data_IF_091509704490
#
_entry.id   IF_091509704490
#
_cell.length_a   1.000
_cell.length_b   1.000
_cell.length_c   1.000
_cell.angle_alpha   90.00
_cell.angle_beta   90.00
_cell.angle_gamma   90.00
#
_symmetry.space_group_name_H-M   'P 1'
#
loop_
_entity.id
_entity.type
_entity.pdbx_description
1 polymer ?
#
# COMPACT_ATOMS: atom_id res chain seq x y z
N UNK A 1 -30.64 0.41 42.91
CA UNK A 1 -29.78 1.69 43.24
C UNK A 1 -28.65 1.08 43.26
N UNK A 2 -28.13 1.32 41.88
CA UNK A 2 -26.23 0.85 41.91
C UNK A 2 -25.59 1.52 42.56
N UNK A 3 -24.62 1.37 43.55
CA UNK A 3 -23.54 1.98 44.26
C UNK A 3 -22.99 3.14 42.79
N UNK A 4 -22.54 4.33 43.69
CA UNK A 4 -21.59 5.50 43.17
C UNK A 4 -20.12 5.01 42.89
N UNK A 5 -19.65 4.02 43.75
CA UNK A 5 -18.54 2.96 43.43
C UNK A 5 -18.50 2.27 41.51
N UNK A 6 -19.50 2.10 40.96
CA UNK A 6 -19.46 1.27 39.93
C UNK A 6 -19.11 2.60 38.85
N UNK A 7 -19.17 3.61 39.23
CA UNK A 7 -19.37 4.51 37.96
C UNK A 7 -17.73 4.77 37.99
N UNK A 8 -16.63 4.86 38.74
CA UNK A 8 -15.14 5.80 38.21
C UNK A 8 -14.36 4.47 37.88
N UNK A 9 -14.94 3.14 37.57
CA UNK A 9 -13.94 2.41 36.77
C UNK A 9 -13.69 2.25 35.33
N UNK A 10 -14.77 3.08 34.81
CA UNK A 10 -15.28 3.20 33.72
C UNK A 10 -14.52 4.24 32.51
N UNK A 11 -14.02 5.34 33.60
CA UNK A 11 -13.50 6.94 33.04
C UNK A 11 -11.89 6.47 33.10
N UNK A 12 -11.62 5.42 33.35
CA UNK A 12 -10.02 5.32 33.15
C UNK A 12 -9.77 4.30 31.75
N UNK A 13 -10.55 4.52 30.96
CA UNK A 13 -10.53 3.20 29.78
C UNK A 13 -10.55 4.37 28.45
N UNK A 14 -10.52 5.41 28.78
CA UNK A 14 -11.11 6.47 27.56
C UNK A 14 -9.81 7.34 26.89
N UNK A 15 -8.71 7.49 27.74
CA UNK A 15 -7.32 8.20 27.66
C UNK A 15 -6.48 7.67 27.02
N UNK A 16 -6.07 6.32 26.79
CA UNK A 16 -4.87 5.76 26.29
C UNK A 16 -4.76 5.74 24.46
N UNK A 17 -6.11 6.74 24.30
CA UNK A 17 -6.05 6.72 22.58
C UNK A 17 -4.82 7.86 22.54
N UNK A 18 -5.05 8.85 23.31
CA UNK A 18 -4.27 10.59 23.12
C UNK A 18 -3.13 10.31 23.33
N UNK A 19 -2.22 8.78 23.78
CA UNK A 19 -0.96 9.02 24.00
C UNK A 19 -0.24 7.88 22.82
N UNK A 20 -1.02 7.63 22.08
CA UNK A 20 0.01 6.26 21.06
C UNK A 20 0.83 7.13 20.04
N UNK A 21 2.21 7.17 20.10
CA UNK A 21 2.72 7.51 19.40
C UNK A 21 2.82 6.87 18.03
N UNK A 22 3.04 7.65 16.63
CA UNK A 22 2.92 7.39 15.61
C UNK A 22 3.26 5.73 14.78
N UNK A 23 4.08 5.07 15.61
CA UNK A 23 4.54 3.87 15.41
C UNK A 23 3.76 2.66 15.99
N UNK A 24 2.86 3.08 17.28
CA UNK A 24 2.07 2.25 17.76
C UNK A 24 0.41 2.43 17.17
N UNK A 25 0.15 3.24 16.42
CA UNK A 25 -1.01 3.69 15.96
C UNK A 25 -0.60 2.75 14.36
N UNK A 26 0.18 2.68 13.86
CA UNK A 26 1.24 1.84 13.06
C UNK A 26 0.93 0.25 13.55
N UNK A 27 1.26 0.03 14.69
CA UNK A 27 1.22 -1.69 15.57
C UNK A 27 0.23 -1.86 15.49
N UNK A 28 -1.22 -1.03 16.08
CA UNK A 28 -2.33 -1.59 16.14
C UNK A 28 -2.93 -1.89 14.76
N UNK A 29 -2.67 -1.14 14.04
CA UNK A 29 -2.97 -1.45 12.11
C UNK A 29 -2.12 -2.42 11.83
N UNK A 30 -1.03 -2.95 12.48
CA UNK A 30 0.13 -3.88 11.83
C UNK A 30 -0.64 -5.14 12.68
N UNK A 31 -1.17 -5.41 13.62
CA UNK A 31 -1.13 -6.35 14.31
C UNK A 31 -2.61 -6.85 14.57
N UNK A 32 -3.97 -6.63 14.07
CA UNK A 32 -5.13 -6.92 14.00
C UNK A 32 -5.80 -7.28 12.38
N UNK A 33 -4.86 -7.63 11.71
CA UNK A 33 -4.52 -8.56 10.48
C UNK A 33 -4.78 -9.92 10.66
N UNK A 34 -5.78 -10.42 10.04
CA UNK A 34 -6.53 -11.55 9.19
C UNK A 34 -5.40 -11.98 8.14
N UNK A 35 -5.10 -12.76 7.88
CA UNK A 35 -3.89 -13.23 6.95
C UNK A 35 -4.44 -12.84 5.24
N UNK A 36 -4.68 -12.03 5.28
CA UNK A 36 -6.18 -11.41 3.63
C UNK A 36 -5.11 -11.65 2.63
N UNK A 37 -5.70 -12.43 1.66
CA UNK A 37 -5.64 -12.96 0.17
C UNK A 37 -4.68 -12.06 -0.34
N UNK A 38 -3.67 -12.22 -1.04
CA UNK A 38 -2.36 -11.18 -1.65
C UNK A 38 -1.74 -11.46 -2.77
N UNK A 39 -2.58 -11.00 -4.01
CA UNK A 39 -1.90 -10.70 -5.33
C UNK A 39 -0.90 -9.87 -5.84
N UNK A 40 0.10 -9.69 -6.18
CA UNK A 40 1.10 -8.43 -6.27
C UNK A 40 1.64 -8.70 -7.51
N UNK A 41 1.61 -7.67 -8.44
CA UNK A 41 2.12 -7.49 -9.76
C UNK A 41 3.71 -6.54 -9.55
N UNK A 42 4.69 -6.91 -10.55
CA UNK A 42 6.29 -6.30 -10.75
C UNK A 42 5.98 -6.29 -12.28
N UNK A 43 6.62 -4.85 -12.90
CA UNK A 43 7.36 -5.06 -14.24
C UNK A 43 8.83 -5.69 -14.05
N UNK A 44 9.08 -5.84 -15.17
CA UNK A 44 10.12 -6.87 -15.06
C UNK A 44 11.45 -6.08 -15.25
N UNK A 45 11.32 -5.14 -16.45
CA UNK A 45 11.86 -3.97 -17.08
C UNK A 45 12.78 -3.34 -16.27
N UNK A 46 12.00 -2.87 -15.10
CA UNK A 46 12.08 -1.93 -13.83
C UNK A 46 13.04 -2.88 -13.56
N UNK A 47 14.69 -2.67 -12.63
CA UNK A 47 15.10 -3.25 -11.77
C UNK A 47 15.13 -3.06 -10.18
N UNK A 48 14.33 -1.81 -9.81
CA UNK A 48 13.35 -1.34 -8.78
C UNK A 48 11.89 -2.23 -8.52
N UNK A 49 11.65 -2.67 -9.62
CA UNK A 49 10.38 -3.72 -9.69
C UNK A 49 10.75 -5.21 -9.06
N UNK A 50 12.10 -5.30 -9.85
CA UNK A 50 12.77 -6.84 -9.42
C UNK A 50 13.19 -6.50 -7.95
N UNK A 51 13.66 -5.86 -7.86
CA UNK A 51 14.30 -5.47 -6.05
C UNK A 51 12.96 -5.78 -4.86
N UNK A 52 11.80 -4.89 -5.61
CA UNK A 52 10.76 -4.94 -4.99
C UNK A 52 9.87 -6.65 -4.72
N UNK A 53 9.51 -7.55 -6.03
CA UNK A 53 9.28 -8.46 -5.76
C UNK A 53 10.31 -9.71 -4.87
N UNK A 54 11.94 -9.37 -5.33
CA UNK A 54 12.27 -10.37 -4.54
C UNK A 54 11.87 -10.12 -2.76
N UNK A 55 11.74 -9.21 -2.52
CA UNK A 55 11.48 -9.09 -1.30
C UNK A 55 10.24 -9.10 -0.15
N UNK A 56 9.18 -9.87 -1.64
CA UNK A 56 8.24 -10.10 -0.75
C UNK A 56 8.05 -11.65 -0.15
N UNK A 57 8.11 -11.27 0.92
CA UNK A 57 8.19 -12.14 2.36
C UNK A 57 7.97 -13.79 2.29
N UNK A 58 6.62 -13.43 1.38
CA UNK A 58 5.00 -14.44 1.41
C UNK A 58 5.38 -14.64 -0.16
N UNK A 59 6.06 -15.99 -0.70
CA UNK A 59 5.70 -16.20 -2.09
C UNK A 59 4.79 -16.76 -2.44
N UNK A 60 3.69 -16.68 -2.53
CA UNK A 60 2.17 -17.49 -2.67
C UNK A 60 2.08 -16.92 -3.81
N UNK A 61 2.08 -15.38 -4.73
CA UNK A 61 2.09 -15.90 -5.88
C UNK A 61 3.12 -14.89 -7.16
N UNK A 62 3.94 -15.57 -7.45
CA UNK A 62 4.87 -14.94 -8.77
C UNK A 62 4.18 -14.82 -9.68
N UNK A 63 3.85 -13.56 -10.37
CA UNK A 63 3.49 -13.47 -11.53
C UNK A 63 4.40 -12.86 -12.36
N UNK A 64 4.50 -13.83 -13.49
CA UNK A 64 5.26 -13.50 -14.65
C UNK A 64 4.88 -11.55 -15.09
N UNK A 65 5.60 -11.71 -16.48
CA UNK A 65 5.73 -10.38 -16.77
C UNK A 65 5.07 -9.98 -18.27
N UNK A 66 4.40 -10.53 -18.79
CA UNK A 66 3.16 -9.95 -19.37
C UNK A 66 1.70 -9.77 -19.18
N UNK A 67 1.64 -8.21 -18.84
CA UNK A 67 -0.07 -7.99 -18.10
C UNK A 67 -1.04 -8.94 -18.41
N UNK A 68 -1.22 -8.90 -20.04
CA UNK A 68 -2.14 -9.27 -20.97
C UNK A 68 -2.65 -10.71 -20.61
N UNK A 69 -1.30 -11.57 -20.17
CA UNK A 69 -1.18 -12.53 -19.47
C UNK A 69 -1.69 -12.64 -18.43
N UNK A 70 -2.00 -11.63 -17.38
CA UNK A 70 -2.31 -12.18 -15.69
C UNK A 70 -4.04 -11.79 -15.83
N UNK A 71 -4.62 -11.07 -16.71
CA UNK A 71 -5.98 -10.65 -16.98
C UNK A 71 -6.84 -11.77 -16.22
N UNK A 72 -6.89 -12.88 -16.76
CA UNK A 72 -7.85 -14.25 -16.21
C UNK A 72 -7.02 -14.16 -14.65
N UNK A 73 -5.84 -14.52 -14.55
CA UNK A 73 -5.26 -14.20 -12.90
C UNK A 73 -6.23 -13.36 -12.08
N UNK A 74 -6.14 -12.14 -12.53
CA UNK A 74 -6.61 -11.05 -11.61
C UNK A 74 -8.77 -11.17 -11.86
N UNK A 75 -8.83 -11.67 -12.63
CA UNK A 75 -10.48 -11.59 -12.58
C UNK A 75 -10.65 -13.34 -11.65
N UNK A 76 -9.28 -13.99 -11.80
CA UNK A 76 -9.71 -15.49 -10.75
C UNK A 76 -9.84 -14.91 -9.14
N UNK A 77 -8.90 -14.11 -9.09
CA UNK A 77 -8.56 -13.82 -7.78
C UNK A 77 -9.83 -12.84 -7.15
N UNK A 78 -9.70 -12.00 -7.77
CA UNK A 78 -11.34 -11.14 -7.79
C UNK A 78 -12.79 -12.05 -7.31
N UNK A 79 -12.56 -13.10 -7.91
CA UNK A 79 -14.01 -13.95 -7.61
C UNK A 79 -13.61 -14.72 -6.31
N UNK A 80 -12.45 -15.12 -6.18
CA UNK A 80 -12.20 -16.06 -5.25
C UNK A 80 -11.65 -15.58 -4.10
N UNK A 81 -11.14 -14.80 -4.00
CA UNK A 81 -10.92 -13.73 -2.81
C UNK A 81 -11.60 -12.82 -2.53
N UNK A 82 -12.90 -11.94 -2.74
CA UNK A 82 -13.43 -11.18 -2.26
C UNK A 82 -13.29 -10.20 -1.79
N UNK A 83 -12.73 -10.45 -0.49
CA UNK A 83 -11.86 -9.46 0.69
C UNK A 83 -10.59 -9.40 0.16
N UNK A 84 -9.80 -9.89 -0.64
CA UNK A 84 -8.25 -9.77 -0.63
C UNK A 84 -7.78 -8.65 -1.32
N UNK A 85 -6.64 -8.81 -1.81
CA UNK A 85 -5.87 -7.04 -1.84
C UNK A 85 -5.04 -7.66 -3.07
N UNK A 86 -5.06 -6.79 -4.39
CA UNK A 86 -3.76 -6.35 -5.22
C UNK A 86 -3.19 -5.44 -4.76
N UNK A 87 -2.06 -5.95 -5.23
CA UNK A 87 -0.89 -4.68 -5.55
C UNK A 87 0.02 -4.76 -6.25
N UNK A 88 0.88 -3.84 -6.17
CA UNK A 88 2.07 -4.06 -7.44
C UNK A 88 3.06 -2.78 -7.39
N UNK A 89 4.00 -2.82 -8.06
CA UNK A 89 4.69 -1.97 -8.53
C UNK A 89 5.10 -1.93 -10.13
N UNK A 90 4.58 -1.26 -11.01
CA UNK A 90 4.34 -1.68 -12.68
C UNK A 90 4.61 -0.03 -12.85
N UNK A 91 4.35 -0.10 -14.31
CA UNK A 91 4.21 1.12 -14.92
C UNK A 91 3.07 2.08 -14.76
N UNK A 92 2.71 3.08 -15.30
CA UNK A 92 1.42 3.52 -14.94
C UNK A 92 0.40 2.69 -15.80
N UNK A 93 0.67 2.58 -17.32
CA UNK A 93 0.11 1.94 -18.20
C UNK A 93 -0.31 0.23 -17.76
N UNK A 94 -0.37 -0.41 -17.65
CA UNK A 94 -0.23 -1.45 -16.59
C UNK A 94 -1.10 -1.46 -15.48
N UNK A 95 -0.66 -0.29 -14.60
CA UNK A 95 -1.67 -0.17 -13.44
C UNK A 95 -2.99 -0.08 -13.67
N UNK A 96 -3.15 1.11 -14.84
CA UNK A 96 -4.25 1.74 -15.33
C UNK A 96 -5.27 0.34 -16.06
N UNK A 97 -4.77 -0.59 -16.93
CA UNK A 97 -5.34 -1.84 -17.35
C UNK A 97 -5.87 -2.84 -15.93
N UNK A 98 -5.00 -2.45 -15.13
CA UNK A 98 -5.25 -4.02 -14.06
C UNK A 98 -7.02 -3.32 -13.33
N UNK A 99 -6.50 -1.89 -13.22
CA UNK A 99 -7.40 -1.07 -12.30
C UNK A 99 -8.82 -1.17 -12.66
N UNK A 100 -8.91 -0.86 -14.18
CA UNK A 100 -10.05 -1.18 -15.23
C UNK A 100 -10.68 -2.18 -14.53
N UNK A 101 -9.99 -3.72 -14.90
CA UNK A 101 -10.65 -4.72 -14.90
C UNK A 101 -11.20 -5.11 -13.60
N UNK A 102 -10.16 -4.62 -12.35
CA UNK A 102 -10.34 -5.18 -11.08
C UNK A 102 -12.02 -4.09 -10.61
N UNK A 103 -11.99 -3.26 -11.07
CA UNK A 103 -13.41 -2.13 -10.97
C UNK A 103 -14.25 -2.68 -11.39
N UNK A 104 -14.66 -3.81 -12.11
CA UNK A 104 -15.73 -4.96 -12.76
C UNK A 104 -15.87 -6.05 -11.19
N UNK A 105 -15.08 -6.26 -10.58
CA UNK A 105 -15.31 -6.82 -9.60
C UNK A 105 -15.36 -6.23 -8.00
N UNK A 106 -15.03 -4.70 -8.50
CA UNK A 106 -15.71 -4.16 -6.75
C UNK A 106 -14.84 -3.58 -5.96
N UNK A 107 -13.09 -4.01 -6.81
CA UNK A 107 -12.26 -3.68 -6.23
C UNK A 107 -11.45 -2.07 -6.91
N UNK A 108 -11.26 -1.44 -6.17
CA UNK A 108 -11.00 -0.06 -6.28
C UNK A 108 -9.96 0.59 -5.49
N UNK A 109 -8.77 1.07 -5.84
CA UNK A 109 -7.64 1.84 -5.39
C UNK A 109 -7.55 2.76 -4.02
N UNK A 110 -7.05 2.16 -3.20
CA UNK A 110 -6.79 3.16 -1.69
C UNK A 110 -5.21 3.15 -1.57
N UNK A 111 -4.41 3.06 -2.24
CA UNK A 111 -3.53 3.59 -2.45
C UNK A 111 -3.02 3.50 -3.72
N UNK A 112 -2.06 4.85 -4.24
CA UNK A 112 -1.17 4.52 -5.14
C UNK A 112 0.20 5.57 -4.87
N UNK A 113 1.23 5.80 -5.61
CA UNK A 113 2.01 6.50 -5.38
C UNK A 113 3.21 6.59 -7.20
N UNK A 114 3.38 7.64 -7.58
CA UNK A 114 4.28 7.39 -8.03
C UNK A 114 5.48 7.84 -7.67
N UNK A 115 7.02 7.45 -8.43
CA UNK A 115 8.53 7.17 -8.15
C UNK A 115 8.76 7.39 -9.11
N UNK A 116 9.66 8.62 -9.33
CA UNK A 116 10.12 9.10 -10.70
C UNK A 116 11.55 9.89 -10.17
N UNK A 117 12.63 9.31 -10.91
CA UNK A 117 14.25 10.02 -10.89
C UNK A 117 14.27 11.23 -11.61
N UNK A 118 14.90 12.35 -11.54
CA UNK A 118 15.42 13.60 -12.28
C UNK A 118 16.39 14.35 -11.73
N UNK A 119 17.20 13.54 -12.54
CA UNK A 119 18.78 13.67 -12.03
C UNK A 119 19.16 12.70 -10.76
N UNK A 120 19.62 13.44 -9.74
CA UNK A 120 20.14 13.09 -8.65
C UNK A 120 18.64 13.35 -7.60
N UNK A 121 17.83 13.76 -8.30
CA UNK A 121 16.33 13.84 -7.22
C UNK A 121 15.30 12.56 -7.63
N UNK A 122 14.64 12.08 -6.14
CA UNK A 122 13.98 11.05 -6.40
C UNK A 122 12.85 11.40 -5.92
N UNK A 123 11.84 12.12 -6.79
CA UNK A 123 10.53 12.43 -5.80
C UNK A 123 9.24 11.07 -6.00
N UNK A 124 8.53 11.13 -4.92
CA UNK A 124 7.43 10.46 -4.60
C UNK A 124 6.44 11.28 -4.39
N UNK A 125 5.17 10.96 -5.04
CA UNK A 125 3.58 11.47 -5.06
C UNK A 125 3.15 10.54 -4.33
N UNK A 126 2.65 10.41 -3.22
CA UNK A 126 1.33 9.36 -2.90
C UNK A 126 0.15 10.12 -2.59
N UNK A 127 -0.71 9.02 -3.36
CA UNK A 127 -1.97 8.92 -3.23
C UNK A 127 -3.15 8.37 -2.48
N UNK A 128 -3.26 8.68 -1.37
CA UNK A 128 -3.78 7.52 -0.04
C UNK A 128 -5.16 8.25 0.82
N UNK A 129 -5.79 8.09 1.85
CA UNK A 129 -6.34 8.84 3.01
C UNK A 129 -5.60 9.86 3.23
N UNK A 130 -5.92 10.43 4.29
CA UNK A 130 -5.11 11.93 4.77
C UNK A 130 -4.01 10.84 5.47
N UNK A 131 -4.57 10.75 6.53
CA UNK A 131 -3.34 9.65 7.72
C UNK A 131 -2.23 9.04 6.86
N UNK A 132 -2.59 8.49 6.01
CA UNK A 132 -2.23 7.14 5.52
C UNK A 132 -0.59 8.04 4.16
N UNK A 133 -1.52 8.86 3.63
CA UNK A 133 -0.65 9.82 2.60
C UNK A 133 0.64 10.25 3.72
N UNK A 134 0.68 10.86 5.03
CA UNK A 134 1.29 11.57 5.45
C UNK A 134 2.42 10.23 5.99
N UNK A 135 2.45 9.68 6.61
CA UNK A 135 2.87 8.49 7.15
C UNK A 135 3.34 7.34 6.34
N UNK A 136 2.59 7.42 5.07
CA UNK A 136 3.61 6.60 3.86
C UNK A 136 4.75 7.15 3.01
N UNK A 137 4.86 8.66 3.06
CA UNK A 137 5.09 9.80 2.48
C UNK A 137 6.42 10.18 3.15
N UNK A 138 6.32 10.02 4.43
CA UNK A 138 7.09 10.43 5.55
C UNK A 138 8.38 9.37 5.25
N UNK A 139 7.72 7.58 5.20
CA UNK A 139 8.29 6.44 5.15
C UNK A 139 9.57 5.96 4.13
N UNK A 140 8.69 6.44 2.73
CA UNK A 140 9.08 6.47 1.83
C UNK A 140 10.52 7.91 1.86
N UNK A 141 10.49 8.85 2.29
CA UNK A 141 11.25 9.41 2.57
C UNK A 141 12.50 9.58 3.31
N UNK A 142 12.29 8.25 4.54
CA UNK A 142 13.27 7.38 5.68
C UNK A 142 14.12 6.62 4.73
N UNK A 143 12.94 6.02 3.79
CA UNK A 143 13.79 4.54 2.79
C UNK A 143 14.95 5.60 2.25
N UNK A 144 14.37 6.08 1.19
CA UNK A 144 15.47 6.81 0.05
C UNK A 144 15.86 5.57 -0.95
N UNK A 145 17.05 5.45 -1.11
CA UNK A 145 16.61 3.87 -2.16
C UNK A 145 16.31 2.48 -1.79
N UNK A 146 16.15 2.44 -0.83
CA UNK A 146 15.52 1.38 -0.56
C UNK A 146 13.89 1.42 -0.03
N UNK A 147 13.47 2.29 -0.65
CA UNK A 147 12.08 2.54 -1.07
C UNK A 147 11.45 1.25 -1.54
N UNK A 148 11.97 0.49 -2.32
CA UNK A 148 11.28 -0.83 -2.92
C UNK A 148 10.92 -1.88 -1.87
N UNK A 149 12.06 -2.22 -1.04
CA UNK A 149 12.15 -2.74 -0.29
C UNK A 149 10.96 -2.31 0.93
N UNK A 150 11.13 -1.23 1.30
CA UNK A 150 9.88 -1.00 2.15
C UNK A 150 8.56 -1.27 2.01
N UNK A 151 8.44 -1.14 0.35
CA UNK A 151 7.61 -1.03 -0.07
C UNK A 151 6.77 -2.76 0.11
N UNK A 152 7.99 -3.58 -0.34
CA UNK A 152 7.70 -4.89 0.03
C UNK A 152 6.81 -5.39 1.31
N UNK A 153 7.66 -4.63 2.59
CA UNK A 153 7.51 -5.45 3.76
C UNK A 153 6.18 -4.78 4.03
N UNK A 154 5.31 -3.79 3.62
CA UNK A 154 4.78 -3.29 3.95
C UNK A 154 3.07 -3.29 3.21
N UNK A 155 3.40 -4.10 2.42
CA UNK A 155 1.74 -3.97 1.42
C UNK A 155 1.02 -4.36 2.04
N UNK A 156 0.85 -5.44 2.72
CA UNK A 156 0.17 -5.67 3.43
C UNK A 156 -1.04 -4.85 4.94
N UNK A 157 -0.34 -3.73 4.68
CA UNK A 157 -1.28 -3.23 6.08
C UNK A 157 -1.12 -1.28 5.35
N UNK A 158 -1.46 -1.51 3.85
CA UNK A 158 -1.44 -0.12 3.15
C UNK A 158 -3.05 -0.39 3.32
N UNK A 159 -3.28 1.12 3.55
CA UNK A 159 -4.87 1.61 3.60
C UNK A 159 -5.81 0.35 2.74
N UNK A 160 -6.97 0.44 4.01
CA UNK A 160 -7.84 -0.57 3.39
C UNK A 160 -9.73 0.49 3.62
N UNK A 161 -10.49 0.49 2.56
CA UNK A 161 -11.78 1.02 2.44
C UNK A 161 -11.60 2.57 2.17
N UNK A 162 -12.83 2.62 1.74
CA UNK A 162 -12.95 4.12 1.32
C UNK A 162 -12.90 5.13 2.15
N UNK A 163 -11.59 6.38 1.82
CA UNK A 163 -11.41 7.61 2.19
C UNK A 163 -11.43 8.11 1.02
N UNK A 164 -11.59 9.72 1.14
CA UNK A 164 -11.22 10.52 0.11
C UNK A 164 -9.56 10.68 0.11
N UNK A 165 -8.77 10.23 -0.68
CA UNK A 165 -7.55 10.15 -1.22
C UNK A 165 -7.12 11.81 -1.67
N UNK A 166 -6.32 12.27 -0.80
CA UNK A 166 -5.57 13.39 -1.14
C UNK A 166 -4.04 12.75 -1.50
N UNK A 167 -3.28 13.76 -2.19
CA UNK A 167 -1.90 13.50 -2.84
C UNK A 167 -1.28 14.25 -1.99
N UNK A 168 0.31 14.15 -1.60
CA UNK A 168 1.03 14.18 -0.59
C UNK A 168 2.63 13.67 -1.57
N UNK A 169 3.47 15.24 -1.79
CA UNK A 169 4.70 14.74 -2.12
C UNK A 169 5.92 15.17 -1.06
N UNK A 170 7.38 13.90 -1.70
CA UNK A 170 7.83 14.44 -0.97
C UNK A 170 9.29 14.19 -2.35
N UNK A 171 10.58 14.84 -1.99
CA UNK A 171 11.99 14.41 -2.65
C UNK A 171 12.59 14.11 -1.95
N UNK A 172 13.69 13.98 -2.46
CA UNK A 172 15.20 13.12 -1.79
C UNK A 172 16.09 13.45 -2.71
N UNK A 173 16.94 13.99 -1.98
CA UNK A 173 18.46 13.85 -3.03
C UNK A 173 19.28 13.03 -2.79
N UNK A 174 19.46 12.16 -3.88
CA UNK A 174 20.72 10.71 -3.88
C UNK A 174 21.57 11.07 -4.81
N UNK A 175 22.73 10.37 -4.27
CA UNK A 175 24.11 10.44 -4.00
C UNK A 175 24.06 9.77 -5.58
N UNK A 176 23.92 8.88 -6.47
CA UNK A 176 23.96 7.81 -7.73
C UNK A 176 22.45 7.52 -8.14
N UNK A 177 22.05 8.24 -9.14
CA UNK A 177 20.65 7.71 -9.85
C UNK A 177 21.21 7.62 -11.26
N UNK A 178 21.56 6.45 -11.84
CA UNK A 178 21.74 5.76 -13.12
C UNK A 178 20.06 5.40 -13.81
N UNK A 179 19.10 5.77 -13.16
CA UNK A 179 18.16 5.34 -13.05
C UNK A 179 17.22 6.47 -13.66
N UNK A 180 15.75 6.17 -14.20
CA UNK A 180 15.23 6.89 -15.21
C UNK A 180 13.69 6.51 -14.96
N UNK A 181 13.34 5.33 -14.28
CA UNK A 181 12.55 4.55 -14.57
C UNK A 181 11.01 5.54 -13.89
N UNK A 182 10.06 5.56 -14.57
CA UNK A 182 8.41 5.99 -13.77
C UNK A 182 8.04 4.82 -13.28
N UNK A 183 7.76 4.90 -12.14
CA UNK A 183 7.14 3.63 -12.17
C UNK A 183 6.01 4.12 -10.41
N UNK A 184 4.59 3.00 -11.05
CA UNK A 184 3.25 3.39 -10.09
C UNK A 184 3.42 2.24 -8.73
N UNK A 185 3.82 2.68 -7.48
CA UNK A 185 2.71 1.55 -6.48
C UNK A 185 1.83 1.73 -6.66
N UNK A 186 1.31 0.65 -6.48
CA UNK A 186 -0.52 0.91 -5.68
C UNK A 186 -1.24 -0.46 -4.71
N UNK A 187 -2.27 -0.13 -4.57
CA UNK A 187 -2.71 -1.20 -3.91
C UNK A 187 -5.04 -1.03 -4.28
N UNK A 188 -4.80 -2.19 -4.60
CA UNK A 188 -6.22 -2.11 -4.73
C UNK A 188 -7.09 -2.49 -4.03
N UNK A 189 -8.41 -2.53 -3.19
CA UNK A 189 -8.99 -3.59 -2.16
C UNK A 189 -10.43 -3.17 -2.57
N UNK A 190 -11.47 -4.59 -2.02
CA UNK A 190 -12.86 -4.05 -1.80
C UNK A 190 -13.52 -2.72 -1.11
N UNK A 191 -13.72 -2.25 -1.56
CA UNK A 191 -14.81 -1.10 -0.67
C UNK A 191 -16.06 -2.18 0.43
N UNK A 192 -15.48 -1.66 1.51
CA UNK A 192 -16.00 -2.11 3.13
C UNK A 192 -17.35 -1.68 2.63
N UNK A 193 -17.71 -1.06 1.96
CA UNK A 193 -19.29 -0.01 2.30
C UNK A 193 -20.49 -0.91 0.71
N UNK A 194 -20.35 -1.43 0.37
CA UNK A 194 -21.87 -2.48 -0.81
C UNK A 194 -21.77 -3.08 -0.42
#
# INVERSE_FOLDING_TARGET
MLSRRTFIKSALATNVALLATPSQALQQVLTGSEEIPLLVFADEHSAHSKHFISNVAERKSNIDLDIGQHFDLLREFCKESPMGQISGLTRDSDFFALEQIAKDFGFYTQYSATHHYSGNMLTHEVSSSKDSAELITSSLKKAKEQWPQWLANHMRVLPRGNAQLVTQKTQISLANTDQHDFLVSWSLSPNKNK
#
